data_IF_008118117238
#
_entry.id   IF_008118117238
#
_cell.length_a   1.000
_cell.length_b   1.000
_cell.length_c   1.000
_cell.angle_alpha   90.00
_cell.angle_beta   90.00
_cell.angle_gamma   90.00
#
_symmetry.space_group_name_H-M   'P 1'
#
loop_
_entity.id
_entity.type
_entity.pdbx_description
1 polymer ?
#
# COMPACT_ATOMS: atom_id res chain seq x y z
N UNK A 1 4.06 -26.81 -4.10
CA UNK A 1 3.22 -25.87 -3.95
C UNK A 1 2.16 -25.15 -5.30
N UNK A 2 1.09 -25.03 -5.43
CA UNK A 2 0.78 -24.21 -6.74
C UNK A 2 0.60 -22.60 -5.70
N UNK A 3 1.89 -22.19 -6.44
CA UNK A 3 2.07 -20.33 -6.15
C UNK A 3 0.95 -19.99 -6.90
N UNK A 4 0.45 -19.29 -5.82
CA UNK A 4 -0.79 -18.49 -6.30
C UNK A 4 -0.35 -17.16 -6.98
N UNK A 5 -0.26 -17.05 -8.57
CA UNK A 5 -0.06 -16.39 -9.37
C UNK A 5 -0.71 -15.00 -8.91
N UNK A 6 0.27 -14.41 -9.56
CA UNK A 6 0.01 -12.76 -9.10
C UNK A 6 -0.94 -12.06 -10.35
N UNK A 7 -2.18 -11.48 -9.85
CA UNK A 7 -3.03 -11.01 -10.83
C UNK A 7 -3.07 -9.94 -11.66
N UNK A 8 -2.82 -9.89 -12.93
CA UNK A 8 -2.93 -8.52 -13.77
C UNK A 8 -4.22 -7.84 -13.84
N UNK A 9 -4.76 -7.02 -13.37
CA UNK A 9 -5.64 -6.28 -13.39
C UNK A 9 -5.76 -4.50 -14.10
N UNK A 10 -6.60 -4.41 -14.62
CA UNK A 10 -6.54 -2.64 -15.20
C UNK A 10 -7.53 -1.75 -14.46
N UNK A 11 -7.96 -2.08 -13.04
CA UNK A 11 -8.67 -1.54 -12.38
C UNK A 11 -8.39 -1.58 -10.56
N UNK A 12 -8.11 -0.84 -10.12
CA UNK A 12 -8.01 -0.77 -8.77
C UNK A 12 -9.12 -0.98 -8.05
N UNK A 13 -8.86 -2.15 -7.44
CA UNK A 13 -9.51 -2.89 -6.64
C UNK A 13 -9.85 -2.79 -5.35
N UNK A 14 -10.98 -2.19 -4.95
CA UNK A 14 -10.80 -1.84 -3.36
C UNK A 14 -10.43 -3.31 -2.38
N UNK A 15 -9.41 -3.39 -1.15
CA UNK A 15 -9.36 -3.95 -0.63
C UNK A 15 -8.92 -4.68 -0.69
N UNK A 16 -7.68 -5.19 -2.36
CA UNK A 16 -6.78 -5.77 -2.60
C UNK A 16 -5.11 -5.19 -2.11
N UNK A 17 -4.39 -5.92 -1.85
CA UNK A 17 -3.12 -5.43 -1.57
C UNK A 17 -2.62 -5.69 -3.64
N UNK A 18 -1.76 -4.28 -3.82
CA UNK A 18 -1.67 -4.12 -5.26
C UNK A 18 0.08 -3.72 -5.76
N UNK A 19 1.00 -3.87 -6.74
CA UNK A 19 1.81 -3.42 -6.98
C UNK A 19 1.71 -2.87 -8.43
N UNK A 20 2.14 -1.40 -9.27
CA UNK A 20 2.57 -0.90 -10.27
C UNK A 20 3.10 -0.35 -10.22
N UNK A 21 3.37 0.26 -11.67
CA UNK A 21 4.49 1.21 -12.08
C UNK A 21 3.67 2.44 -12.08
N UNK A 22 3.94 3.65 -11.15
CA UNK A 22 3.34 5.10 -11.09
C UNK A 22 4.47 5.69 -11.53
N UNK A 23 3.44 7.28 -12.38
CA UNK A 23 4.55 8.12 -12.71
C UNK A 23 3.77 9.86 -11.70
N UNK A 24 4.45 10.20 -10.53
CA UNK A 24 3.89 11.03 -9.67
C UNK A 24 3.61 12.53 -10.61
N UNK A 25 2.50 12.74 -10.47
CA UNK A 25 1.94 14.12 -10.96
C UNK A 25 2.64 15.41 -10.76
N UNK A 26 3.44 15.34 -9.19
CA UNK A 26 4.33 16.41 -9.38
C UNK A 26 5.99 16.14 -9.02
N UNK A 27 6.23 14.84 -9.75
CA UNK A 27 7.61 14.75 -9.69
C UNK A 27 8.96 15.47 -9.69
N UNK A 28 8.78 16.40 -10.10
CA UNK A 28 9.52 17.98 -10.54
C UNK A 28 9.49 18.43 -9.06
N UNK A 29 8.56 18.44 -8.45
CA UNK A 29 8.95 19.45 -7.47
C UNK A 29 8.71 18.12 -5.96
N UNK A 30 8.29 17.32 -5.71
CA UNK A 30 8.25 16.02 -4.77
C UNK A 30 9.65 15.84 -4.15
N UNK A 31 9.86 15.96 -2.89
CA UNK A 31 11.08 15.46 -2.32
C UNK A 31 11.43 14.29 -2.89
N UNK A 32 10.71 13.31 -2.69
CA UNK A 32 10.95 12.18 -2.93
C UNK A 32 8.86 11.14 -3.24
N UNK A 33 9.27 9.82 -3.95
CA UNK A 33 8.05 9.59 -4.48
C UNK A 33 8.46 7.95 -4.84
N UNK A 34 7.26 7.38 -4.89
CA UNK A 34 8.05 5.53 -4.83
C UNK A 34 7.28 5.60 -6.01
N UNK A 35 8.07 4.76 -7.25
CA UNK A 35 7.55 4.55 -8.57
C UNK A 35 7.00 3.03 -8.79
N UNK A 36 7.48 2.26 -7.65
CA UNK A 36 6.48 1.37 -7.86
C UNK A 36 6.11 0.61 -6.34
N UNK A 37 5.09 1.40 -6.34
CA UNK A 37 4.32 1.19 -4.70
C UNK A 37 4.09 0.10 -4.32
N UNK A 38 4.21 -0.62 -3.04
CA UNK A 38 3.31 -1.92 -2.39
C UNK A 38 1.74 -0.93 -1.95
N UNK A 39 0.92 -1.18 -2.59
CA UNK A 39 -0.63 -0.43 -1.68
C UNK A 39 -1.72 -1.22 -1.69
N UNK A 40 -2.24 -1.50 -0.43
CA UNK A 40 -3.51 -1.72 0.30
C UNK A 40 -4.53 -0.44 -0.56
N UNK A 41 -5.03 -0.74 -1.50
CA UNK A 41 -6.20 -0.08 -2.02
C UNK A 41 -7.44 -0.17 -0.96
N UNK A 42 -8.08 1.37 -0.90
CA UNK A 42 -8.78 1.65 -0.01
C UNK A 42 -9.98 2.02 -0.23
N UNK A 43 -10.17 2.51 -1.71
CA UNK A 43 -11.21 2.72 -1.92
C UNK A 43 -11.16 3.62 -3.24
N UNK A 44 -12.20 4.04 -4.24
CA UNK A 44 -12.08 5.66 -4.74
C UNK A 44 -12.18 6.80 -4.29
N UNK A 45 -11.30 7.69 -5.30
CA UNK A 45 -11.07 9.07 -4.54
C UNK A 45 -11.22 9.95 -6.03
N UNK A 46 -11.37 11.15 -6.20
CA UNK A 46 -11.00 12.00 -7.13
C UNK A 46 -10.27 11.57 -8.15
N UNK A 47 -10.46 10.81 -9.76
CA UNK A 47 -9.39 10.73 -10.68
C UNK A 47 -8.67 9.66 -10.05
N UNK A 48 -8.98 8.15 -9.50
CA UNK A 48 -8.06 7.50 -8.99
C UNK A 48 -8.81 7.08 -7.40
N UNK A 49 -7.80 7.03 -6.62
CA UNK A 49 -7.99 5.84 -5.48
C UNK A 49 -7.07 6.29 -4.22
N UNK A 50 -7.65 5.69 -3.44
CA UNK A 50 -7.01 6.68 -2.29
C UNK A 50 -6.38 4.74 -1.85
N UNK A 51 -4.98 4.75 -1.34
CA UNK A 51 -4.37 3.81 -0.87
C UNK A 51 -3.57 4.04 0.35
N UNK A 52 -2.75 2.49 1.07
CA UNK A 52 -1.68 2.62 2.34
C UNK A 52 -0.41 2.09 1.37
N UNK A 53 0.55 3.25 0.68
CA UNK A 53 1.45 2.49 0.58
C UNK A 53 2.56 2.35 1.33
N UNK A 54 2.61 1.00 1.66
CA UNK A 54 3.17 0.03 2.99
C UNK A 54 4.83 0.83 2.90
N UNK A 55 5.65 0.82 1.74
CA UNK A 55 6.86 1.21 1.54
C UNK A 55 7.52 2.15 2.13
N UNK A 56 6.62 3.54 2.06
CA UNK A 56 6.79 4.50 2.77
C UNK A 56 7.34 4.31 4.45
N UNK A 57 7.36 3.43 4.89
CA UNK A 57 7.78 2.37 6.42
C UNK A 57 8.94 1.77 5.81
N UNK A 58 9.73 1.56 6.90
CA UNK A 58 10.78 0.88 6.64
C UNK A 58 10.61 -0.56 7.23
N UNK A 59 10.96 -2.02 6.90
CA UNK A 59 10.51 -3.03 6.80
C UNK A 59 9.81 -3.75 8.22
N UNK A 60 10.72 -3.77 9.05
CA UNK A 60 10.38 -3.81 10.38
C UNK A 60 8.68 -3.15 10.78
N UNK A 61 8.50 -1.78 10.55
CA UNK A 61 7.58 -1.35 10.75
C UNK A 61 6.40 -1.33 9.81
N UNK A 62 6.80 -1.55 8.47
CA UNK A 62 5.49 -2.46 7.47
C UNK A 62 5.06 -3.62 8.42
N UNK A 63 5.91 -4.69 8.83
CA UNK A 63 5.31 -5.95 9.25
C UNK A 63 4.75 -5.43 10.52
N UNK A 64 4.64 -4.66 11.33
CA UNK A 64 4.07 -4.19 12.32
C UNK A 64 2.62 -3.41 12.14
N UNK A 65 2.63 -3.05 10.98
CA UNK A 65 1.65 -2.68 10.61
C UNK A 65 0.30 -2.90 9.82
N UNK A 66 0.89 -4.39 8.51
CA UNK A 66 0.22 -5.22 8.21
C UNK A 66 0.11 -5.64 9.35
N UNK A 67 0.35 -6.39 10.67
CA UNK A 67 -0.13 -6.92 11.98
C UNK A 67 -1.19 -6.72 11.96
N UNK A 68 -0.94 -5.19 12.67
CA UNK A 68 -1.99 -4.58 13.14
C UNK A 68 -3.57 -4.23 12.28
N UNK A 69 -3.23 -3.98 10.60
CA UNK A 69 -4.37 -4.29 9.69
C UNK A 69 -5.21 -5.72 9.85
N UNK A 70 -4.52 -6.41 9.96
CA UNK A 70 -4.94 -7.89 9.56
C UNK A 70 -5.87 -8.46 11.11
N UNK A 71 -5.21 -7.48 11.94
CA UNK A 71 -5.95 -8.11 13.16
C UNK A 71 -7.31 -7.24 13.42
N UNK A 72 -7.82 -6.28 12.62
CA UNK A 72 -9.18 -5.88 12.46
C UNK A 72 -9.74 -6.02 11.15
N UNK A 73 -8.95 -6.64 10.15
CA UNK A 73 -9.93 -7.54 9.15
C UNK A 73 -10.64 -8.84 9.71
N UNK A 74 -12.28 -9.22 8.96
CA UNK A 74 -13.34 -9.94 9.29
C UNK A 74 -13.33 -11.41 8.59
N UNK A 75 -12.01 -11.59 7.64
CA UNK A 75 -11.90 -12.75 7.45
C UNK A 75 -10.14 -13.42 7.80
N UNK A 76 -10.35 -14.18 8.52
CA UNK A 76 -9.12 -14.77 9.44
C UNK A 76 -8.74 -15.82 8.42
N UNK A 77 -9.40 -16.54 7.51
CA UNK A 77 -9.30 -17.75 6.48
C UNK A 77 -8.05 -17.54 5.51
N UNK A 78 -7.99 -16.04 5.30
CA UNK A 78 -6.59 -15.86 4.42
C UNK A 78 -6.45 -16.82 3.06
N UNK A 79 -7.62 -17.02 2.40
CA UNK A 79 -7.44 -17.50 1.32
C UNK A 79 -7.67 -16.85 0.06
N UNK A 80 -7.48 -17.40 -1.48
CA UNK A 80 -7.02 -16.36 -2.18
C UNK A 80 -8.19 -15.08 -2.80
N UNK A 81 -9.39 -15.72 -1.90
CA UNK A 81 -11.00 -14.31 -2.42
C UNK A 81 -10.73 -13.18 -0.90
N UNK A 82 -9.27 -13.34 -0.11
CA UNK A 82 -9.30 -12.36 1.35
C UNK A 82 -8.98 -11.29 0.93
N UNK A 83 -9.97 -10.30 1.25
CA UNK A 83 -9.71 -8.77 0.69
C UNK A 83 -9.48 -8.03 2.07
N UNK A 84 -8.63 -7.06 2.32
CA UNK A 84 -9.21 -5.50 3.32
C UNK A 84 -10.41 -5.24 3.30
N UNK A 85 -11.31 -5.26 4.46
CA UNK A 85 -12.47 -4.84 4.74
C UNK A 85 -12.41 -3.02 4.37
N UNK A 86 -13.15 -2.74 3.46
CA UNK A 86 -12.69 -1.46 2.89
C UNK A 86 -14.42 -0.05 3.55
N UNK A 87 -14.76 -0.90 4.67
CA UNK A 87 -16.28 -0.57 5.39
C UNK A 87 -15.59 0.42 6.18
N UNK A 88 -16.32 1.81 6.09
CA UNK A 88 -15.65 3.04 6.69
C UNK A 88 -15.34 2.67 8.31
N UNK A 89 -15.80 1.78 9.31
CA UNK A 89 -15.53 1.19 10.38
C UNK A 89 -13.69 0.71 10.12
N UNK A 90 -13.49 -0.30 9.34
CA UNK A 90 -12.28 -0.75 9.49
C UNK A 90 -11.52 0.35 9.01
N UNK A 91 -11.54 1.69 8.28
CA UNK A 91 -10.77 2.58 7.25
C UNK A 91 -10.74 3.67 9.07
N UNK A 92 -11.67 3.96 9.62
CA UNK A 92 -11.63 4.82 10.93
C UNK A 92 -10.97 3.11 12.49
N UNK A 93 -10.19 2.59 11.63
CA UNK A 93 -9.46 1.56 12.59
C UNK A 93 -8.18 1.70 12.67
N UNK A 94 -8.20 1.98 11.35
CA UNK A 94 -6.64 1.82 10.39
C UNK A 94 -5.94 3.17 10.55
N UNK A 95 -7.13 4.17 10.17
CA UNK A 95 -6.79 5.69 10.84
C UNK A 95 -6.60 6.11 11.93
N UNK A 96 -7.00 5.36 12.73
CA UNK A 96 -6.09 5.46 14.09
C UNK A 96 -4.46 5.12 14.78
N UNK A 97 -4.55 4.06 13.44
CA UNK A 97 -3.17 3.59 13.65
C UNK A 97 -1.91 4.45 13.54
N UNK A 98 -0.66 4.55 14.09
CA UNK A 98 0.32 5.45 14.36
C UNK A 98 0.89 5.49 12.83
N UNK A 99 0.80 4.03 11.83
CA UNK A 99 1.72 3.93 10.95
C UNK A 99 1.08 4.47 10.21
N UNK A 100 -0.35 4.75 9.85
CA UNK A 100 -1.34 5.17 8.60
C UNK A 100 -0.97 6.57 7.93
N UNK A 101 -0.58 7.62 8.93
CA UNK A 101 -0.54 8.83 8.34
C UNK A 101 0.79 9.01 7.26
N UNK A 102 1.72 8.48 7.41
CA UNK A 102 3.05 8.16 6.43
C UNK A 102 2.42 7.30 5.20
N UNK A 103 1.56 6.24 5.28
CA UNK A 103 1.32 5.27 4.16
C UNK A 103 0.37 6.03 3.13
N UNK A 104 -0.28 6.92 3.89
CA UNK A 104 -1.84 6.96 3.17
C UNK A 104 -1.39 8.00 1.98
N UNK A 105 -2.17 7.63 1.04
CA UNK A 105 -1.61 8.75 -0.37
C UNK A 105 -3.19 8.35 -1.51
N UNK A 106 -3.35 9.83 -1.59
CA UNK A 106 -4.22 9.67 -3.06
C UNK A 106 -3.48 9.18 -4.53
N UNK A 107 -3.66 8.24 -5.19
CA UNK A 107 -3.64 8.00 -6.69
C UNK A 107 -4.20 8.65 -7.76
N UNK A 108 -3.75 8.76 -8.71
CA UNK A 108 -4.13 9.12 -10.09
C UNK A 108 -4.13 8.11 -10.73
N UNK A 109 -5.28 7.63 -11.51
CA UNK A 109 -5.21 6.19 -12.00
C UNK A 109 -4.76 6.56 -13.63
N UNK A 110 -4.98 8.08 -14.21
CA UNK A 110 -4.25 8.58 -15.30
C UNK A 110 -2.55 8.21 -15.04
N UNK A 111 -2.16 8.32 -13.97
CA UNK A 111 -0.67 8.14 -13.61
C UNK A 111 -0.05 6.76 -13.11
N UNK A 112 -1.08 5.76 -13.29
CA UNK A 112 -0.89 3.89 -13.30
C UNK A 112 -0.28 3.94 -14.47
N UNK A 113 0.96 3.48 -14.66
CA UNK A 113 1.31 2.95 -16.18
C UNK A 113 0.81 1.26 -15.69
N UNK A 114 0.28 0.58 -17.09
CA UNK A 114 -0.09 -0.48 -17.34
C UNK A 114 -1.41 -0.65 -16.19
N UNK A 115 -0.76 -2.08 -15.66
CA UNK A 115 -1.73 -2.96 -15.10
C UNK A 115 -1.32 -3.14 -13.74
N UNK A 116 -2.24 -3.21 -12.51
CA UNK A 116 -1.91 -3.44 -11.63
C UNK A 116 -1.70 -5.08 -11.40
N UNK A 117 -0.51 -5.68 -10.92
CA UNK A 117 0.05 -6.23 -9.96
C UNK A 117 -0.47 -6.75 -8.78
N UNK A 118 -1.56 -7.58 -8.54
CA UNK A 118 -2.82 -8.64 -7.59
C UNK A 118 -1.87 -9.35 -6.65
N UNK A 119 -1.21 -8.33 -5.32
CA UNK A 119 -0.72 -9.91 -4.62
C UNK A 119 -1.69 -10.61 -3.70
N UNK A 120 -1.80 -12.30 -4.28
CA UNK A 120 -2.51 -12.59 -3.74
C UNK A 120 -2.39 -12.71 -1.91
N UNK A 121 -2.98 -12.86 -0.98
CA UNK A 121 -3.75 -12.62 0.57
C UNK A 121 -2.63 -13.71 0.97
N UNK A 122 -1.91 -15.00 0.48
CA UNK A 122 -1.28 -15.81 1.52
C UNK A 122 0.32 -14.64 1.27
N UNK A 123 0.26 -14.08 0.03
CA UNK A 123 1.63 -13.47 -0.18
C UNK A 123 2.45 -12.07 0.60
N UNK A 124 0.99 -11.34 1.23
CA UNK A 124 1.09 -10.20 1.55
C UNK A 124 2.26 -9.81 2.77
N UNK A 125 2.51 -10.92 3.74
CA UNK A 125 3.43 -11.01 4.72
C UNK A 125 4.74 -10.76 4.05
N UNK A 126 4.85 -11.65 2.40
CA UNK A 126 6.44 -11.65 2.06
C UNK A 126 5.81 -10.71 0.84
N UNK A 127 5.65 -10.42 0.57
CA UNK A 127 5.52 -8.92 -0.48
C UNK A 127 6.17 -7.76 0.43
N UNK A 128 5.48 -7.58 1.55
CA UNK A 128 5.82 -6.74 2.97
C UNK A 128 7.26 -6.42 3.38
N UNK A 129 8.05 -7.81 2.86
CA UNK A 129 9.44 -7.59 3.07
C UNK A 129 10.38 -7.81 2.13
N UNK A 130 9.84 -7.95 1.25
CA UNK A 130 11.00 -7.90 0.09
C UNK A 130 11.32 -6.51 -0.27
N UNK A 131 12.33 -5.94 -0.61
CA UNK A 131 12.97 -4.88 -0.88
C UNK A 131 12.42 -4.30 -2.49
N UNK A 132 11.39 -4.09 -2.65
CA UNK A 132 10.81 -3.91 -3.96
C UNK A 132 10.31 -2.15 -4.22
N UNK A 133 10.79 -1.41 -3.10
CA UNK A 133 10.38 -0.13 -3.16
C UNK A 133 11.73 0.64 -4.07
N UNK A 134 10.79 1.34 -5.01
CA UNK A 134 11.68 2.04 -6.03
C UNK A 134 11.75 3.58 -5.95
N UNK A 135 11.95 3.94 -5.21
CA UNK A 135 12.05 5.30 -4.66
C UNK A 135 12.80 6.36 -5.45
N UNK A 136 12.10 7.50 -5.81
CA UNK A 136 13.16 8.52 -6.86
C UNK A 136 13.29 9.65 -5.08
N UNK A 137 14.07 9.57 -5.47
CA UNK A 137 14.64 11.03 -3.78
C UNK A 137 15.30 10.03 -3.24
N UNK A 138 15.51 10.69 -2.00
CA UNK A 138 16.44 10.05 -1.06
C UNK A 138 15.61 8.81 -0.30
N UNK A 139 15.97 7.63 0.57
CA UNK A 139 15.51 6.49 0.90
C UNK A 139 15.57 6.93 2.48
N UNK A 140 16.75 7.20 3.13
CA UNK A 140 16.83 7.09 4.44
C UNK A 140 15.91 8.73 4.84
N UNK A 141 15.68 9.36 4.05
CA UNK A 141 14.89 10.74 3.80
C UNK A 141 13.70 10.34 4.00
N UNK A 142 12.90 9.19 3.17
CA UNK A 142 11.50 9.15 3.13
C UNK A 142 11.40 8.65 4.79
N UNK A 143 11.97 7.80 5.12
CA UNK A 143 11.97 6.72 6.26
C UNK A 143 12.39 7.56 7.56
N UNK A 144 13.04 8.76 7.64
CA UNK A 144 12.98 9.89 8.33
C UNK A 144 11.86 10.45 8.78
N UNK A 145 11.51 11.39 7.60
CA UNK A 145 10.02 11.57 7.77
C UNK A 145 9.06 10.82 8.09
N UNK A 146 9.08 9.65 7.75
CA UNK A 146 7.64 8.90 8.23
C UNK A 146 8.07 8.59 9.43
N UNK A 147 8.88 8.46 10.43
CA UNK A 147 9.22 8.74 11.54
C UNK A 147 8.74 9.39 12.52
N UNK A 148 9.14 10.82 11.82
CA UNK A 148 8.55 11.70 12.32
C UNK A 148 7.17 12.10 12.17
N UNK A 149 6.49 11.71 11.33
CA UNK A 149 4.89 11.88 10.89
C UNK A 149 4.21 10.50 12.09
N UNK A 150 4.76 9.51 12.34
CA UNK A 150 4.21 8.82 13.25
C UNK A 150 4.30 8.98 14.70
N UNK A 151 5.67 10.19 14.94
CA UNK A 151 5.58 10.36 16.72
C UNK A 151 5.14 11.99 16.58
N UNK A 152 4.36 12.72 15.66
CA UNK A 152 3.96 13.84 15.78
C UNK A 152 2.40 14.01 15.68
#
# INVERSE_FOLDING_TARGET
>A
MREDEIQMTSSAIPGSMAMYFYDAKNKDTLPYWDSFPLVIIVGPAEKGFYGLNLHYLPIPLRAKFLDGLMDITTDKRYNENTKFNVKYSYLNRAAKMKYFKPCFKHYLTSQVEGQFAVVPAPEWEIATFLPTAQWNGNKSQVYKDSRNKINA
#
